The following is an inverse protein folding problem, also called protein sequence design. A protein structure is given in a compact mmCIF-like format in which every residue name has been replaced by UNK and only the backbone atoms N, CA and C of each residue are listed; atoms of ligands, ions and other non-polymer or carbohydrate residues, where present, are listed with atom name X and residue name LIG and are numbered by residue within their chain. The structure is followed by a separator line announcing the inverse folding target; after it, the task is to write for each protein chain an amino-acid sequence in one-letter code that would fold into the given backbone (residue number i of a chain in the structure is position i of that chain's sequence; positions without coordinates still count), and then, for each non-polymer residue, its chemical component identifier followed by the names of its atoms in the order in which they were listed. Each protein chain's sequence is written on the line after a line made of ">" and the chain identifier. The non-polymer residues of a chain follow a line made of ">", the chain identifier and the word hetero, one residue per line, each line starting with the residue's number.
data_IF_763942453956
#
_entry.id   IF_763942453956
#
_cell.length_a   1.000
_cell.length_b   1.000
_cell.length_c   1.000
_cell.angle_alpha   90.00
_cell.angle_beta   90.00
_cell.angle_gamma   90.00
#
_symmetry.space_group_name_H-M   'P 1'
#
loop_
_entity.id
_entity.type
_entity.pdbx_description
1 polymer ?
#
# COMPACT_ATOMS: atom_id res chain seq x y z
N UNK A 1 9.29 -5.21 8.43
CA UNK A 1 10.68 -4.35 8.84
C UNK A 1 10.37 -3.42 10.03
N UNK A 2 9.67 -2.40 9.86
CA UNK A 2 9.08 -1.65 10.93
C UNK A 2 8.28 -2.32 11.78
N UNK A 3 6.90 -2.79 11.23
CA UNK A 3 6.18 -3.62 12.43
C UNK A 3 6.86 -4.63 12.91
N UNK A 4 8.23 -5.31 12.84
CA UNK A 4 8.77 -6.77 13.27
C UNK A 4 9.60 -5.87 14.10
N UNK A 5 10.11 -4.54 14.21
CA UNK A 5 10.66 -4.07 15.20
C UNK A 5 10.09 -3.88 16.25
N UNK A 6 8.44 -3.17 15.85
CA UNK A 6 8.02 -2.77 16.93
C UNK A 6 7.48 -3.61 17.53
N UNK A 7 7.31 -5.14 17.31
CA UNK A 7 6.58 -6.29 18.06
C UNK A 7 7.86 -7.20 18.68
N UNK A 8 8.86 -6.57 18.44
CA UNK A 8 10.46 -7.25 18.88
C UNK A 8 11.10 -8.01 18.29
N UNK A 9 10.41 -8.68 17.12
CA UNK A 9 10.45 -9.85 16.01
C UNK A 9 11.66 -9.39 15.49
N UNK A 10 13.21 -9.96 16.15
CA UNK A 10 14.49 -9.58 15.33
C UNK A 10 14.88 -11.23 15.11
N UNK A 11 16.02 -11.87 14.59
CA UNK A 11 16.03 -10.59 12.94
C UNK A 11 14.70 -10.66 12.25
N UNK A 12 14.69 -9.26 12.02
CA UNK A 12 13.50 -8.96 10.49
C UNK A 12 14.11 -10.17 9.68
N UNK A 13 12.47 -10.65 8.97
CA UNK A 13 12.41 -12.17 8.33
C UNK A 13 13.02 -12.09 6.98
N UNK A 14 13.53 -10.79 6.30
CA UNK A 14 14.23 -10.82 4.92
C UNK A 14 15.53 -11.23 5.44
N UNK A 15 16.13 -10.81 6.27
CA UNK A 15 17.73 -11.27 6.44
C UNK A 15 17.83 -12.89 6.82
N UNK A 16 16.69 -13.44 6.96
CA UNK A 16 16.49 -15.13 7.22
C UNK A 16 16.70 -15.50 5.42
N UNK A 17 15.21 -14.88 5.09
CA UNK A 17 15.30 -15.34 3.43
C UNK A 17 15.61 -14.54 2.89
N UNK A 18 16.68 -15.05 2.17
CA UNK A 18 17.31 -13.94 1.05
C UNK A 18 16.77 -14.04 -0.20
N UNK A 19 15.56 -14.69 -1.00
CA UNK A 19 14.82 -14.93 -1.63
C UNK A 19 14.00 -14.10 -1.82
N UNK A 20 13.65 -13.28 -0.58
CA UNK A 20 12.80 -12.23 -1.26
C UNK A 20 13.77 -10.66 -1.26
N UNK A 21 15.17 -10.81 -1.00
CA UNK A 21 16.14 -10.00 -1.40
C UNK A 21 15.91 -10.14 -2.87
N UNK A 22 16.52 -11.54 -3.64
CA UNK A 22 16.92 -11.36 -4.92
C UNK A 22 15.69 -11.05 -5.72
N UNK A 23 14.44 -11.64 -4.83
CA UNK A 23 12.78 -11.13 -5.77
C UNK A 23 12.38 -9.89 -5.96
N UNK A 24 12.49 -9.10 -4.71
CA UNK A 24 12.90 -7.97 -5.19
C UNK A 24 13.65 -6.91 -6.11
N UNK A 25 15.04 -7.29 -5.95
CA UNK A 25 16.22 -6.97 -6.68
C UNK A 25 15.67 -7.28 -8.35
N UNK A 26 15.52 -8.60 -8.61
CA UNK A 26 15.43 -9.45 -9.85
C UNK A 26 14.23 -8.41 -10.60
N UNK A 27 12.94 -8.40 -9.40
CA UNK A 27 11.99 -7.81 -10.40
C UNK A 27 12.13 -5.93 -10.75
N UNK A 28 13.08 -5.71 -9.97
CA UNK A 28 13.15 -4.07 -9.92
C UNK A 28 14.05 -3.88 -11.26
N UNK A 29 15.43 -4.86 -11.64
CA UNK A 29 15.62 -5.21 -12.56
C UNK A 29 14.89 -5.21 -13.84
N UNK A 30 13.80 -6.43 -13.78
CA UNK A 30 12.95 -6.47 -15.08
C UNK A 30 12.21 -5.36 -15.66
N UNK A 31 11.73 -4.88 -15.02
CA UNK A 31 10.57 -3.65 -14.70
C UNK A 31 11.06 -2.57 -14.90
N UNK A 32 12.92 -2.19 -15.09
CA UNK A 32 14.01 -1.37 -15.23
C UNK A 32 14.28 -1.33 -17.19
N UNK A 33 14.31 -2.75 -17.46
CA UNK A 33 14.03 -3.25 -18.42
C UNK A 33 13.48 -3.23 -19.69
N UNK A 34 12.47 -3.60 -18.93
CA UNK A 34 11.06 -3.38 -19.46
C UNK A 34 9.77 -2.40 -19.50
N UNK A 35 10.60 -1.21 -19.41
CA UNK A 35 9.87 -0.01 -18.73
C UNK A 35 9.34 0.38 -20.36
N UNK A 36 10.11 0.30 -21.50
CA UNK A 36 9.29 0.60 -22.61
C UNK A 36 7.51 -0.06 -23.09
N UNK A 37 7.73 -1.59 -22.41
CA UNK A 37 6.37 -2.12 -22.60
C UNK A 37 5.62 -2.32 -21.54
N UNK A 38 5.78 -1.49 -20.26
CA UNK A 38 5.03 -1.26 -19.20
C UNK A 38 4.60 0.02 -19.39
N UNK A 39 4.58 0.91 -20.30
CA UNK A 39 3.86 1.81 -21.00
C UNK A 39 2.55 1.51 -21.03
N UNK A 40 1.42 1.86 -20.79
CA UNK A 40 -0.03 1.72 -21.82
C UNK A 40 -1.39 1.30 -20.76
N UNK A 41 -2.41 1.43 -21.21
CA UNK A 41 -3.80 1.56 -20.44
C UNK A 41 -3.38 0.01 -19.55
N UNK A 42 -3.58 -1.12 -20.62
CA UNK A 42 -3.21 -2.71 -20.53
C UNK A 42 -1.99 -2.82 -18.57
N UNK A 43 -1.06 -1.73 -18.90
CA UNK A 43 0.06 -2.05 -17.97
C UNK A 43 -0.48 -0.96 -16.69
N UNK A 44 -1.09 -0.15 -16.34
CA UNK A 44 -1.85 0.77 -15.80
C UNK A 44 -2.79 -0.35 -14.85
N UNK A 45 -3.69 -0.83 -15.87
CA UNK A 45 -4.55 -1.76 -15.17
C UNK A 45 -4.13 -3.27 -14.50
N UNK A 46 -3.25 -3.78 -14.98
CA UNK A 46 -2.13 -4.81 -13.83
C UNK A 46 -1.32 -4.51 -12.91
N UNK A 47 -1.03 -3.16 -12.75
CA UNK A 47 -0.40 -2.49 -11.65
C UNK A 47 -1.30 -2.63 -10.66
N UNK A 48 -2.34 -1.64 -10.80
CA UNK A 48 -3.34 -1.54 -10.47
C UNK A 48 -4.29 -2.18 -9.64
N UNK A 49 -4.40 -3.68 -10.16
CA UNK A 49 -4.61 -5.13 -9.44
C UNK A 49 -3.85 -5.43 -8.81
N UNK A 50 -2.38 -5.59 -9.09
CA UNK A 50 -0.97 -5.99 -8.45
C UNK A 50 -1.25 -5.14 -7.01
N UNK A 51 -1.26 -3.88 -7.12
CA UNK A 51 -1.50 -3.17 -6.08
C UNK A 51 -2.65 -3.35 -4.74
N UNK A 52 -4.03 -3.57 -5.73
CA UNK A 52 -4.90 -4.37 -4.82
C UNK A 52 -4.75 -5.52 -3.93
N UNK A 53 -4.17 -6.53 -4.78
CA UNK A 53 -4.15 -7.77 -4.55
C UNK A 53 -2.83 -7.84 -2.67
N UNK A 54 -1.46 -6.94 -3.48
CA UNK A 54 -0.58 -6.57 -2.46
C UNK A 54 -1.32 -6.00 -0.93
N UNK A 55 -2.23 -5.23 -0.93
CA UNK A 55 -2.47 -4.43 0.01
C UNK A 55 -3.81 -5.61 0.83
N UNK A 56 -4.67 -6.24 -0.12
CA UNK A 56 -4.80 -7.53 0.25
C UNK A 56 -4.08 -8.57 1.21
N UNK A 57 -3.16 -8.96 0.72
CA UNK A 57 -2.42 -10.03 1.33
C UNK A 57 -1.27 -9.49 2.54
N UNK A 58 -1.14 -8.09 2.65
CA UNK A 58 -0.01 -7.76 3.49
C UNK A 58 -0.87 -7.00 4.83
N UNK A 59 -2.68 -6.74 4.56
CA UNK A 59 -3.21 -6.63 5.41
C UNK A 59 -3.69 -7.73 6.16
N UNK A 60 -3.80 -8.95 5.72
CA UNK A 60 -3.70 -9.77 6.35
C UNK A 60 -2.73 -10.50 7.33
N UNK A 61 -1.43 -10.78 6.43
CA UNK A 61 -0.02 -10.67 6.83
C UNK A 61 0.54 -10.20 7.99
N UNK A 62 0.01 -8.60 8.44
CA UNK A 62 0.46 -7.69 9.19
C UNK A 62 -0.84 -7.45 10.73
N UNK A 63 -1.79 -8.05 10.44
CA UNK A 63 -3.03 -8.70 11.62
C UNK A 63 -3.03 -10.09 12.25
N UNK A 64 -2.20 -11.21 11.32
CA UNK A 64 -1.63 -12.68 11.61
C UNK A 64 -0.51 -11.75 12.22
N UNK A 65 0.41 -11.19 11.93
CA UNK A 65 1.67 -11.12 12.56
C UNK A 65 1.52 -10.69 14.45
N UNK A 66 0.65 -9.36 13.89
CA UNK A 66 0.41 -8.81 15.71
C UNK A 66 -0.35 -9.87 16.16
N UNK A 67 -1.75 -11.06 15.55
CA UNK A 67 -2.51 -11.51 16.62
C UNK A 67 -1.30 -12.80 17.05
N UNK A 68 -0.57 -13.34 16.33
CA UNK A 68 0.77 -14.59 16.69
C UNK A 68 1.47 -13.70 17.79
N UNK A 69 1.78 -12.70 18.38
CA UNK A 69 2.55 -12.54 19.42
C UNK A 69 1.49 -12.04 20.73
N UNK A 70 0.27 -12.34 20.42
CA UNK A 70 -0.62 -12.34 21.19
C UNK A 70 -1.43 -10.83 21.53
N UNK A 71 -1.23 -10.07 20.48
CA UNK A 71 -2.08 -8.50 20.14
C UNK A 71 -3.64 -8.72 20.46
N UNK A 72 -3.84 -7.56 21.53
CA UNK A 72 -5.42 -7.13 21.54
C UNK A 72 -6.30 -6.79 19.91
N UNK A 73 -8.09 -7.51 20.51
CA UNK A 73 -8.67 -7.53 18.93
C UNK A 73 -8.45 -5.80 18.38
N UNK A 74 -8.41 -4.65 18.88
CA UNK A 74 -8.11 -3.57 18.03
C UNK A 74 -6.73 -3.18 17.76
N UNK A 75 -5.80 -3.99 18.28
CA UNK A 75 -4.33 -3.39 17.56
C UNK A 75 -3.88 -4.70 16.48
N UNK A 76 -4.62 -5.65 16.35
CA UNK A 76 -4.35 -6.34 15.38
C UNK A 76 -5.03 -5.86 13.90
N UNK A 77 -5.80 -5.38 13.43
CA UNK A 77 -6.44 -4.66 12.25
C UNK A 77 -5.31 -3.71 12.18
N UNK A 78 -5.11 -2.88 13.05
CA UNK A 78 -4.31 -1.62 13.26
C UNK A 78 -2.87 -1.87 12.58
N UNK A 79 -2.17 -2.71 13.12
CA UNK A 79 -1.05 -3.65 12.30
C UNK A 79 -1.47 -3.81 11.03
N UNK A 80 -2.26 -4.62 10.94
CA UNK A 80 -2.37 -4.93 9.19
C UNK A 80 -2.66 -4.09 8.46
N UNK A 81 -3.53 -2.33 8.52
CA UNK A 81 -3.71 -1.68 7.77
C UNK A 81 -2.18 -0.90 7.80
N UNK A 82 -1.57 -0.62 8.59
CA UNK A 82 -0.13 -0.30 9.00
C UNK A 82 1.38 -0.86 8.09
N UNK A 83 0.99 -2.25 7.75
CA UNK A 83 1.76 -3.46 7.43
C UNK A 83 1.57 -3.31 5.40
N UNK A 84 0.02 -2.85 4.94
CA UNK A 84 -0.36 -2.80 4.05
C UNK A 84 0.08 -1.42 3.28
N UNK A 85 0.05 -0.11 4.40
CA UNK A 85 0.34 0.96 3.89
C UNK A 85 1.31 1.59 3.36
N UNK A 86 2.19 1.45 4.77
CA UNK A 86 3.47 1.99 5.18
C UNK A 86 4.56 1.68 4.01
N UNK A 87 4.52 1.18 3.38
CA UNK A 87 5.77 0.88 2.17
C UNK A 87 5.07 1.78 1.05
N UNK A 88 4.30 1.89 0.84
CA UNK A 88 3.66 2.45 -0.13
C UNK A 88 3.88 4.39 0.27
N UNK A 89 3.79 5.11 1.51
CA UNK A 89 3.86 5.98 2.08
C UNK A 89 5.47 6.26 2.05
N UNK A 90 6.26 5.57 2.86
CA UNK A 90 7.77 5.65 2.52
C UNK A 90 8.36 6.23 0.76
N UNK A 91 7.95 4.92 0.46
CA UNK A 91 8.01 5.42 -0.94
C UNK A 91 7.78 6.38 -1.61
N UNK A 92 6.53 7.13 -1.54
CA UNK A 92 6.17 8.22 -1.68
C UNK A 92 7.17 9.23 -1.03
N UNK A 93 7.46 9.17 -0.20
CA UNK A 93 8.11 10.47 0.71
C UNK A 93 9.77 10.18 0.37
N UNK A 94 10.57 9.05 -0.48
CA UNK A 94 11.68 8.95 -0.26
C UNK A 94 11.57 9.59 -2.52
N UNK A 95 10.51 9.16 -3.20
CA UNK A 95 10.20 9.39 -4.41
C UNK A 95 9.89 11.48 -4.55
N UNK A 96 9.52 11.88 -3.82
CA UNK A 96 8.88 13.18 -3.25
C UNK A 96 8.02 13.77 -3.99
N UNK A 97 6.79 12.10 -3.91
CA UNK A 97 5.52 12.61 -4.48
C UNK A 97 4.52 12.62 -3.32
N UNK A 98 3.39 13.15 -3.81
CA UNK A 98 2.72 13.20 -3.00
C UNK A 98 2.30 11.62 -2.56
N UNK A 99 1.82 11.74 -0.79
CA UNK A 99 1.22 10.41 -0.73
C UNK A 99 0.07 9.81 -0.84
N UNK A 100 0.14 8.64 -1.53
CA UNK A 100 -1.67 8.22 -2.31
C UNK A 100 -2.21 7.85 -0.74
N UNK A 101 -1.67 7.92 0.26
CA UNK A 101 -2.79 7.63 1.19
C UNK A 101 -3.12 8.65 1.81
N UNK A 102 -2.38 9.83 1.78
CA UNK A 102 -3.37 11.21 2.42
C UNK A 102 -3.90 11.86 1.63
N UNK A 103 -3.59 11.71 0.21
CA UNK A 103 -4.70 12.52 -0.30
C UNK A 103 -5.24 11.45 -1.54
N UNK A 104 -6.82 11.80 -1.56
CA UNK A 104 -7.82 11.44 -2.16
C UNK A 104 -7.81 12.15 -3.81
N UNK A 105 -6.48 12.37 -4.35
CA UNK A 105 -6.72 13.48 -5.63
C UNK A 105 -6.88 12.31 -7.00
N UNK A 106 -8.43 12.23 -6.96
CA UNK A 106 -8.97 12.38 -8.56
C UNK A 106 -8.71 13.52 -9.14
N UNK A 107 -7.32 12.98 -9.89
CA UNK A 107 -6.86 14.78 -10.95
C UNK A 107 -6.37 14.17 -11.95
N UNK A 108 -5.48 13.52 -11.95
CA UNK A 108 -4.32 13.38 -13.19
C UNK A 108 -4.35 12.07 -13.30
N UNK A 109 -5.20 10.83 -13.02
CA UNK A 109 -4.91 9.59 -13.56
C UNK A 109 -6.27 8.37 -13.27
N UNK A 110 -6.93 7.65 -14.32
CA UNK A 110 -7.90 7.06 -13.81
C UNK A 110 -7.15 6.00 -12.84
N UNK A 111 -6.15 5.39 -12.63
CA UNK A 111 -5.27 4.82 -11.36
C UNK A 111 -5.74 5.15 -10.53
N UNK A 112 -5.48 6.62 -9.98
CA UNK A 112 -5.55 6.97 -8.97
C UNK A 112 -7.28 7.81 -8.53
N UNK A 113 -7.99 7.30 -8.89
CA UNK A 113 -9.76 7.26 -8.64
C UNK A 113 -10.18 5.88 -7.88
N UNK A 114 -10.54 6.91 -6.74
CA UNK A 114 -11.44 5.85 -5.45
C UNK A 114 -10.27 4.84 -4.98
N UNK A 115 -9.42 5.82 -4.01
CA UNK A 115 -8.50 4.88 -3.19
C UNK A 115 -9.22 5.09 -1.82
N UNK A 116 -9.99 4.34 -1.71
CA UNK A 116 -10.05 3.53 -0.42
C UNK A 116 -9.39 3.37 -0.03
N UNK A 117 -7.84 3.56 0.35
CA UNK A 117 -6.45 2.70 0.24
C UNK A 117 -6.16 2.14 1.94
N UNK A 118 -6.35 3.04 2.87
CA UNK A 118 -6.28 2.60 3.96
C UNK A 118 -7.69 1.86 4.73
N UNK A 119 -8.47 2.65 4.56
CA UNK A 119 -10.02 1.84 4.81
C UNK A 119 -10.07 0.56 4.46
N UNK A 120 -9.83 0.27 2.99
CA UNK A 120 -9.65 -0.91 2.40
C UNK A 120 -8.83 -1.90 3.62
N UNK A 121 -7.57 -1.26 3.33
CA UNK A 121 -6.59 -2.53 4.55
C UNK A 121 -7.15 -2.72 5.78
N UNK A 122 -7.95 -1.66 6.29
CA UNK A 122 -8.10 -1.92 7.59
C UNK A 122 -9.45 -2.64 7.62
N UNK A 123 -10.50 -2.32 7.01
CA UNK A 123 -11.46 -3.39 6.76
C UNK A 123 -11.28 -5.03 6.80
N UNK A 124 -10.45 -5.10 5.54
CA UNK A 124 -9.63 -7.08 5.50
C UNK A 124 -9.23 -6.90 7.19
N UNK A 125 -8.13 -6.50 7.36
CA UNK A 125 -7.08 -6.36 8.67
C UNK A 125 -8.50 -6.87 9.29
N UNK A 126 -9.73 -6.00 9.47
CA UNK A 126 -10.72 -6.47 11.20
C UNK A 126 -11.65 -7.78 10.15
N UNK A 127 -11.51 -7.91 9.12
CA UNK A 127 -12.41 -9.11 9.07
C UNK A 127 -11.94 -10.46 8.98
N UNK A 128 -10.18 -10.25 8.87
CA UNK A 128 -9.29 -11.26 9.91
C UNK A 128 -9.59 -11.86 10.93
N UNK A 129 -9.10 -10.25 11.70
CA UNK A 129 -9.47 -10.17 13.56
C UNK A 129 -10.62 -10.97 14.03
N UNK A 130 -11.87 -10.56 13.24
CA UNK A 130 -12.55 -10.77 13.88
C UNK A 130 -12.85 -12.63 14.02
N UNK A 131 -12.70 -12.95 12.84
CA UNK A 131 -12.98 -14.76 12.30
C UNK A 131 -11.79 -14.92 13.02
N UNK A 132 -10.70 -14.88 13.51
CA UNK A 132 -9.35 -14.78 14.10
C UNK A 132 -9.86 -15.15 15.46
N UNK A 133 -10.65 -13.79 16.31
CA UNK A 133 -11.12 -14.42 17.63
C UNK A 133 -12.16 -14.61 17.72
N UNK A 134 -13.03 -14.93 16.78
CA UNK A 134 -14.11 -15.49 16.95
C UNK A 134 -13.84 -17.48 16.34
N UNK A 135 -12.46 -17.96 16.70
CA UNK A 135 -12.04 -19.06 16.37
C UNK A 135 -12.28 -20.03 15.13
N UNK A 136 -12.30 -19.30 14.11
CA UNK A 136 -12.48 -19.51 12.60
C UNK A 136 -11.15 -20.43 12.05
N UNK A 137 -10.76 -21.46 11.21
CA UNK A 137 -10.01 -22.02 10.68
C UNK A 137 -8.99 -20.31 10.30
N UNK A 138 -7.73 -20.68 10.46
CA UNK A 138 -6.98 -19.38 9.94
C UNK A 138 -6.99 -19.55 8.26
N UNK A 139 -7.17 -20.78 7.28
CA UNK A 139 -7.00 -20.65 6.07
C UNK A 139 -8.53 -19.40 5.58
N UNK A 140 -9.67 -19.94 6.33
CA UNK A 140 -10.95 -18.86 5.82
C UNK A 140 -10.78 -17.73 6.36
N UNK A 141 -10.24 -17.74 7.59
CA UNK A 141 -9.57 -15.78 7.77
C UNK A 141 -8.90 -14.83 6.95
N UNK A 142 -7.96 -15.57 6.53
CA UNK A 142 -7.08 -15.38 5.63
C UNK A 142 -7.90 -14.99 4.62
N UNK A 143 -8.29 -15.53 3.86
CA UNK A 143 -9.41 -15.81 2.13
C UNK A 143 -10.09 -14.91 2.74
N UNK A 144 -11.42 -14.73 3.51
CA UNK A 144 -12.24 -13.85 3.80
C UNK A 144 -11.85 -12.43 3.99
N UNK A 145 -10.49 -12.24 4.64
CA UNK A 145 -9.76 -10.88 5.24
C UNK A 145 -9.20 -10.28 3.85
N UNK A 146 -8.65 -11.08 3.28
CA UNK A 146 -8.33 -10.98 1.59
C UNK A 146 -9.13 -10.37 0.20
N UNK A 147 -10.29 -11.25 0.69
CA UNK A 147 -11.55 -10.79 -0.21
C UNK A 147 -12.37 -9.16 0.24
N UNK A 148 -12.25 -9.59 2.10
CA UNK A 148 -12.47 -7.74 1.81
C UNK A 148 -12.04 -6.67 1.64
N UNK A 149 -10.73 -6.36 1.60
CA UNK A 149 -9.50 -5.40 1.28
C UNK A 149 -9.89 -5.46 -0.63
N UNK A 150 -9.47 -6.53 -1.34
CA UNK A 150 -10.33 -6.52 -2.55
C UNK A 150 -11.65 -6.10 -2.67
N UNK A 151 -12.57 -6.84 -2.54
CA UNK A 151 -14.23 -6.07 -2.25
C UNK A 151 -14.49 -4.82 -2.30
N UNK A 152 -13.80 -3.96 -0.69
CA UNK A 152 -13.63 -2.92 -0.89
C UNK A 152 -13.21 -1.72 -1.64
N UNK A 153 -11.93 -2.09 -1.95
CA UNK A 153 -11.41 -1.20 -2.93
C UNK A 153 -11.90 -1.12 -4.32
N UNK A 154 -12.26 -2.61 -4.63
CA UNK A 154 -12.94 -2.76 -6.35
C UNK A 154 -14.57 -1.71 -6.57
N UNK A 155 -14.95 -2.42 -4.99
CA UNK A 155 -16.22 -1.59 -5.09
C UNK A 155 -16.03 0.26 -4.65
N UNK A 156 -14.77 0.79 -4.33
CA UNK A 156 -14.42 2.11 -4.37
C UNK A 156 -14.22 2.65 -5.52
N UNK A 157 -13.29 1.60 -6.07
CA UNK A 157 -12.87 2.07 -7.51
C UNK A 157 -14.19 2.55 -8.41
N UNK A 158 -15.27 1.21 -8.84
CA UNK A 158 -16.27 0.90 -9.55
C UNK A 158 -17.40 2.43 -9.21
N UNK A 159 -17.00 2.55 -7.93
CA UNK A 159 -18.47 3.52 -7.74
C UNK A 159 -17.71 5.29 -7.29
N UNK A 160 -16.57 4.90 -7.61
CA UNK A 160 -15.47 6.55 -7.41
C UNK A 160 -16.14 7.36 -6.16
N UNK A 161 -15.60 6.62 -5.32
CA UNK A 161 -16.13 7.17 -4.09
C UNK A 161 -14.49 7.95 -3.29
N UNK A 162 -14.68 9.04 -3.12
CA UNK A 162 -13.58 9.53 -2.59
C UNK A 162 -13.96 10.34 -1.36
N UNK A 163 -12.52 9.69 -0.41
CA UNK A 163 -13.28 10.37 0.99
C UNK A 163 -13.12 11.70 0.89
N UNK A 164 -13.64 12.34 2.01
CA UNK A 164 -13.49 14.06 2.41
C UNK A 164 -11.73 14.50 2.36
N UNK A 165 -11.82 14.86 1.70
CA UNK A 165 -10.43 15.73 1.82
C UNK A 165 -10.54 17.02 2.82
N UNK A 166 -9.67 17.22 3.83
CA UNK A 166 -9.81 18.47 4.75
C UNK A 166 -9.01 19.53 3.25
N UNK A 167 -9.25 20.63 2.11
CA UNK A 167 -9.00 21.55 1.75
C UNK A 167 -8.94 22.94 2.78
N UNK A 168 -7.94 22.91 3.10
CA UNK A 168 -7.92 24.67 3.92
C UNK A 168 -7.77 25.46 2.45
N UNK A 169 -7.55 24.81 1.55
CA UNK A 169 -6.95 25.94 -0.27
C UNK A 169 -8.36 26.37 -0.09
N UNK A 170 -8.57 27.64 -0.42
CA UNK A 170 -9.36 28.35 -1.04
C UNK A 170 -9.78 27.86 -3.10
N UNK A 171 -11.07 27.52 -3.27
CA UNK A 171 -11.42 27.11 -4.32
C UNK A 171 -10.58 28.32 -5.74
N UNK A 172 -10.54 29.25 -4.94
CA UNK A 172 -9.58 30.05 -6.47
C UNK A 172 -8.21 30.07 -6.41
N UNK A 173 -7.30 29.40 -5.39
CA UNK A 173 -5.72 29.05 -5.26
C UNK A 173 -6.21 28.06 -6.49
N UNK A 174 -5.57 28.70 -7.51
CA UNK A 174 -5.52 27.57 -8.48
C UNK A 174 -4.49 26.24 -8.91
N UNK A 175 -4.35 25.50 -9.88
CA UNK A 175 -3.59 24.26 -9.92
C UNK A 175 -2.25 24.34 -8.51
N UNK A 176 -2.53 23.43 -7.41
CA UNK A 176 -1.20 23.61 -6.62
C UNK A 176 0.09 23.60 -7.82
N UNK A 177 0.77 24.89 -7.10
CA UNK A 177 2.14 24.72 -7.85
C UNK A 177 2.78 23.76 -8.04
N UNK A 178 2.65 22.95 -9.41
CA UNK A 178 3.93 22.16 -9.38
C UNK A 178 5.22 22.53 -8.76
N UNK A 179 5.77 21.92 -7.96
CA UNK A 179 6.73 21.80 -7.69
C UNK A 179 7.71 21.63 -8.47
N UNK A 180 8.41 22.93 -9.16
CA UNK A 180 8.75 22.51 -10.57
C UNK A 180 10.52 21.83 -10.60
N UNK A 181 10.09 20.74 -11.37
CA UNK A 181 11.13 20.09 -11.47
C UNK A 181 12.32 20.91 -11.57
N UNK A 182 13.25 21.08 -10.12
CA UNK A 182 14.31 21.58 -10.31
C UNK A 182 15.60 21.50 -11.49
N UNK A 183 15.29 22.34 -12.70
CA UNK A 183 15.95 21.96 -14.13
C UNK A 183 17.68 21.87 -13.25
N UNK A 184 17.81 21.51 -12.20
CA UNK A 184 19.19 21.72 -11.84
C UNK A 184 19.64 20.54 -12.84
N UNK A 185 20.92 20.90 -13.65
CA UNK A 185 21.44 19.73 -13.98
C UNK A 185 22.30 18.61 -13.27
N UNK A 186 22.23 17.99 -12.85
CA UNK A 186 23.24 16.85 -11.99
C UNK A 186 24.24 17.23 -12.31
N UNK A 187 25.14 17.79 -11.93
CA UNK A 187 26.75 18.08 -12.04
C UNK A 187 26.75 16.76 -11.41
N UNK A 188 27.24 15.96 -12.00
CA UNK A 188 28.13 14.54 -11.94
C UNK A 188 29.43 14.82 -11.78
N UNK A 189 30.06 15.40 -10.57
CA UNK A 189 31.63 15.39 -10.51
C UNK A 189 32.62 14.68 -10.06
N UNK A 190 32.78 14.19 -11.17
CA UNK A 190 33.59 12.90 -11.32
C UNK A 190 34.75 13.21 -10.48
N UNK A 191 35.11 12.02 -9.39
CA UNK A 191 36.28 11.70 -8.62
C UNK A 191 36.36 10.63 -8.20
#
# INVERSE_FOLDING_TARGET
>A
TIRDLLLGRTPVFWFREVEYLLLCVGTALAAFYAHDKLEGPVAEEALWWGDTLGIGAFSVVGAQAAASVGMGPLVVPICGMFTATCGGLVRDVLCRRPPKLLYSAAQDSPAAAGTLYAPAALSGASAYAFLHFAGAGAPLAIALGCATTVGVRTYGYARNVNLPTYSDVPADAGPAPRLAATDAPLVVTAL
#
